data_IF_177052391113
#
_entry.id   IF_177052391113
#
_cell.length_a   1.000
_cell.length_b   1.000
_cell.length_c   1.000
_cell.angle_alpha   90.00
_cell.angle_beta   90.00
_cell.angle_gamma   90.00
#
_symmetry.space_group_name_H-M   'P 1'
#
loop_
_entity.id
_entity.type
_entity.pdbx_description
1 polymer ?
#
# COMPACT_ATOMS: atom_id res chain seq x y z
N UNK A 1 6.80 57.22 -38.22
CA UNK A 1 5.94 55.84 -38.19
C UNK A 1 6.53 54.62 -37.62
N UNK A 2 6.14 54.76 -35.84
CA UNK A 2 6.97 54.04 -35.13
C UNK A 2 6.01 53.10 -34.76
N UNK A 3 6.34 51.51 -34.91
CA UNK A 3 5.36 50.54 -34.01
C UNK A 3 5.61 49.99 -33.07
N UNK A 4 5.64 50.69 -31.89
CA UNK A 4 5.51 49.81 -30.24
C UNK A 4 4.92 48.29 -30.53
N UNK A 5 6.10 47.79 -30.01
CA UNK A 5 6.36 46.40 -30.03
C UNK A 5 5.63 46.24 -28.32
N UNK A 6 4.42 46.14 -28.05
CA UNK A 6 4.21 45.99 -26.44
C UNK A 6 4.54 44.43 -25.70
N UNK A 7 5.25 44.54 -24.94
CA UNK A 7 5.83 43.24 -23.75
C UNK A 7 4.71 43.17 -23.02
N UNK A 8 3.91 41.92 -23.15
CA UNK A 8 2.93 41.75 -22.28
C UNK A 8 3.55 40.66 -21.29
N UNK A 9 4.54 40.93 -20.23
CA UNK A 9 5.18 40.20 -19.57
C UNK A 9 3.57 39.23 -18.57
N UNK A 10 3.05 38.08 -18.78
CA UNK A 10 2.45 37.67 -18.20
C UNK A 10 2.53 37.20 -16.80
N UNK A 11 1.93 37.92 -15.58
CA UNK A 11 2.72 37.80 -14.46
C UNK A 11 1.65 36.82 -13.52
N UNK A 12 2.74 35.61 -13.51
CA UNK A 12 2.04 34.58 -12.68
C UNK A 12 1.27 34.91 -11.79
N UNK A 13 0.26 34.24 -11.17
CA UNK A 13 -0.64 34.67 -10.19
C UNK A 13 -0.14 34.28 -8.82
N UNK A 14 0.61 34.96 -8.03
CA UNK A 14 1.24 34.70 -6.78
C UNK A 14 0.17 33.86 -6.14
N UNK A 15 0.46 32.94 -5.67
CA UNK A 15 0.14 31.96 -4.72
C UNK A 15 -0.15 32.73 -3.37
N UNK A 16 -1.63 32.97 -3.15
CA UNK A 16 -1.66 33.85 -1.88
C UNK A 16 -1.63 32.58 -0.61
N UNK A 17 -0.55 32.85 -0.17
CA UNK A 17 -0.39 32.11 1.74
C UNK A 17 -1.86 32.42 2.04
N UNK A 18 -2.76 31.40 2.37
CA UNK A 18 -3.66 31.79 2.91
C UNK A 18 -3.34 31.70 4.77
N UNK A 19 -3.15 32.71 5.20
CA UNK A 19 -2.31 32.58 6.76
C UNK A 19 -3.04 31.94 7.53
N UNK A 20 -3.33 30.55 7.88
CA UNK A 20 -3.76 29.25 8.48
C UNK A 20 -4.15 30.28 10.21
N UNK A 21 -5.08 30.78 10.06
CA UNK A 21 -5.46 31.26 11.51
C UNK A 21 -5.07 30.67 12.88
N UNK A 22 -4.51 31.54 13.92
CA UNK A 22 -4.51 30.56 15.11
C UNK A 22 -5.72 29.92 15.63
N UNK A 23 -4.90 28.54 16.09
CA UNK A 23 -6.20 27.31 16.57
C UNK A 23 -6.48 27.91 18.03
N UNK A 24 -7.74 27.60 17.92
CA UNK A 24 -8.56 28.04 19.13
C UNK A 24 -8.30 26.95 20.44
N UNK A 25 -7.45 27.42 21.51
CA UNK A 25 -7.45 26.73 22.50
C UNK A 25 -8.49 25.37 23.47
N UNK A 26 -9.93 25.85 22.96
CA UNK A 26 -10.50 25.19 23.96
C UNK A 26 -10.96 23.74 22.48
N UNK A 27 -11.12 24.46 21.34
CA UNK A 27 -11.33 23.30 19.79
C UNK A 27 -10.51 22.45 20.32
N UNK A 28 -8.79 22.74 20.65
CA UNK A 28 -7.68 21.97 20.48
C UNK A 28 -8.06 20.88 21.77
N UNK A 29 -8.64 21.46 22.92
CA UNK A 29 -9.11 20.40 24.16
C UNK A 29 -10.38 19.46 23.99
N UNK A 30 -11.23 19.72 23.13
CA UNK A 30 -12.11 18.98 23.04
C UNK A 30 -11.78 18.05 21.94
N UNK A 31 -10.86 18.34 20.93
CA UNK A 31 -9.94 16.82 20.47
C UNK A 31 -9.57 16.02 21.03
N UNK A 32 -8.94 16.02 22.16
CA UNK A 32 -8.25 15.35 22.84
C UNK A 32 -9.27 14.17 23.75
N UNK A 33 -9.03 12.64 23.03
CA UNK A 33 -9.94 11.74 23.26
C UNK A 33 -9.61 11.35 24.67
N UNK A 34 -8.97 11.37 25.46
CA UNK A 34 -8.69 10.60 26.74
C UNK A 34 -9.16 11.51 27.85
N UNK A 35 -10.31 11.55 28.49
CA UNK A 35 -10.78 12.29 29.26
C UNK A 35 -10.24 12.61 30.37
N UNK A 36 -8.90 11.80 31.02
CA UNK A 36 -8.05 12.47 32.01
C UNK A 36 -7.36 13.48 31.60
N UNK A 37 -6.62 12.87 30.10
CA UNK A 37 -5.58 13.78 29.75
C UNK A 37 -6.45 15.38 29.22
N UNK A 38 -7.50 15.21 29.04
CA UNK A 38 -8.46 16.90 28.51
C UNK A 38 -8.65 17.34 29.29
N UNK A 39 -9.04 16.87 30.99
CA UNK A 39 -9.57 17.35 31.87
C UNK A 39 -8.12 18.60 32.46
N UNK A 40 -6.98 17.60 32.53
CA UNK A 40 -5.63 18.35 32.66
C UNK A 40 -5.25 19.39 31.40
N UNK A 41 -5.56 19.27 30.72
CA UNK A 41 -5.31 19.76 29.48
C UNK A 41 -6.28 21.25 30.00
N UNK A 42 -7.50 21.00 30.31
CA UNK A 42 -8.45 22.23 30.46
C UNK A 42 -7.73 22.78 31.30
N UNK A 43 -7.17 22.47 32.22
CA UNK A 43 -6.06 23.26 33.35
C UNK A 43 -5.24 23.88 32.73
N UNK A 44 -4.19 23.38 32.67
CA UNK A 44 -3.17 23.67 31.80
C UNK A 44 -3.45 25.12 30.77
N UNK A 45 -4.68 25.41 30.40
CA UNK A 45 -5.67 26.56 29.15
C UNK A 45 -6.07 27.11 30.33
N UNK A 46 -6.75 27.20 31.34
CA UNK A 46 -7.33 28.08 32.20
C UNK A 46 -6.35 28.90 32.77
N UNK A 47 -4.99 27.87 33.18
CA UNK A 47 -3.89 29.19 33.66
C UNK A 47 -3.36 29.50 32.97
N UNK A 48 -3.31 29.39 31.10
CA UNK A 48 -2.84 30.44 30.81
C UNK A 48 -3.71 31.50 30.46
N UNK A 49 -4.95 31.12 30.36
CA UNK A 49 -6.12 32.16 30.36
C UNK A 49 -6.01 33.29 31.26
N UNK A 50 -5.49 32.66 32.12
CA UNK A 50 -5.51 33.61 33.80
C UNK A 50 -4.14 34.13 34.12
N UNK A 51 -3.39 34.23 32.62
CA UNK A 51 -1.94 34.75 33.10
C UNK A 51 -0.98 33.95 33.97
N UNK A 52 -1.44 32.73 34.52
CA UNK A 52 -0.95 32.15 35.74
C UNK A 52 -0.08 31.09 34.87
N UNK A 53 1.22 31.59 34.10
CA UNK A 53 2.37 30.85 33.27
C UNK A 53 2.89 30.09 33.27
N UNK A 54 3.36 30.37 34.57
CA UNK A 54 4.30 28.93 35.15
C UNK A 54 3.65 28.01 35.71
N UNK A 55 2.44 28.28 36.14
CA UNK A 55 1.41 27.02 36.85
C UNK A 55 0.46 26.67 35.08
N UNK A 56 0.56 27.22 34.36
CA UNK A 56 0.07 26.68 32.85
C UNK A 56 1.51 25.34 32.39
N UNK A 57 2.54 25.72 32.55
CA UNK A 57 3.78 24.81 31.63
C UNK A 57 3.62 23.77 32.83
N UNK A 58 3.53 23.75 34.18
CA UNK A 58 3.62 22.85 35.06
C UNK A 58 2.55 21.83 34.71
N UNK A 59 1.39 22.16 34.95
CA UNK A 59 0.37 21.24 34.34
C UNK A 59 0.14 21.05 33.01
N UNK A 60 0.90 21.34 32.18
CA UNK A 60 1.31 21.11 30.63
C UNK A 60 1.76 19.73 30.67
N UNK A 61 2.84 19.49 31.05
CA UNK A 61 3.77 18.46 32.11
C UNK A 61 2.74 17.49 32.05
N UNK A 62 2.51 17.86 33.22
CA UNK A 62 1.62 17.08 33.89
C UNK A 62 1.22 16.50 32.86
N UNK A 63 -0.05 17.04 31.91
CA UNK A 63 -0.92 16.23 31.27
C UNK A 63 -0.17 15.32 30.00
N UNK A 64 1.05 15.74 29.68
CA UNK A 64 1.86 15.38 28.92
C UNK A 64 2.77 13.74 29.36
N UNK A 65 2.89 13.63 30.35
CA UNK A 65 3.29 12.30 31.41
C UNK A 65 2.11 11.32 31.31
N UNK A 66 0.85 11.95 31.65
CA UNK A 66 -0.51 11.17 31.91
C UNK A 66 -0.82 10.61 30.27
N UNK A 67 -0.90 11.17 29.22
CA UNK A 67 -1.53 10.69 27.98
C UNK A 67 -0.75 10.03 27.79
N UNK A 68 1.18 10.34 27.99
CA UNK A 68 1.95 8.97 26.99
C UNK A 68 1.33 7.68 27.72
N UNK A 69 1.66 8.39 29.27
CA UNK A 69 1.20 6.69 30.26
C UNK A 69 0.12 6.03 30.06
N UNK A 70 -0.98 6.30 29.90
CA UNK A 70 -2.15 6.15 29.11
C UNK A 70 -2.12 5.58 27.44
N UNK A 71 -1.38 6.23 26.91
CA UNK A 71 -0.83 5.39 25.70
C UNK A 71 -0.03 4.09 25.70
N UNK A 72 0.62 4.13 26.97
CA UNK A 72 1.74 3.15 27.59
C UNK A 72 0.63 1.82 27.90
N UNK A 73 -0.23 2.55 28.54
CA UNK A 73 -0.96 1.50 29.10
C UNK A 73 -2.12 0.50 27.75
N UNK A 74 -2.42 1.37 26.81
CA UNK A 74 -3.33 1.00 25.97
C UNK A 74 -2.37 -0.22 25.12
N UNK A 75 -1.06 0.01 24.66
CA UNK A 75 -0.08 -0.62 24.21
C UNK A 75 0.17 -2.44 24.72
N UNK A 76 -0.06 -1.96 26.42
CA UNK A 76 0.56 -3.32 26.77
C UNK A 76 -0.79 -3.94 27.16
N UNK A 77 -1.94 -3.35 27.10
CA UNK A 77 -3.39 -4.03 26.65
C UNK A 77 -3.58 -4.86 25.39
N UNK A 78 -2.74 -4.23 24.46
CA UNK A 78 -2.80 -4.77 23.31
C UNK A 78 -1.75 -5.87 22.80
N UNK A 79 -1.01 -6.26 24.12
CA UNK A 79 -0.32 -7.23 24.59
C UNK A 79 1.46 -6.77 24.01
N UNK A 80 1.71 -5.91 23.65
CA UNK A 80 3.29 -5.12 23.97
C UNK A 80 3.81 -5.31 24.67
N UNK A 81 4.27 -6.24 24.86
CA UNK A 81 5.60 -7.29 26.16
C UNK A 81 6.90 -5.14 26.33
N UNK A 82 7.04 -4.95 25.86
CA UNK A 82 8.09 -3.63 26.36
C UNK A 82 7.17 -2.68 26.99
N UNK A 83 5.82 -2.09 26.78
CA UNK A 83 4.84 -1.64 27.12
C UNK A 83 4.51 -1.96 28.79
N UNK A 84 4.65 -3.71 28.66
CA UNK A 84 3.63 -3.93 29.63
C UNK A 84 4.46 -4.10 30.76
N UNK A 85 6.03 -4.30 30.45
CA UNK A 85 6.91 -3.90 31.51
C UNK A 85 6.98 -2.67 31.97
N UNK A 86 6.97 -1.83 31.22
CA UNK A 86 7.35 -0.49 31.70
C UNK A 86 6.32 0.31 32.35
N UNK A 87 5.04 -0.08 32.06
CA UNK A 87 3.68 0.13 32.49
C UNK A 87 3.45 -0.66 34.27
N UNK A 88 3.70 -1.67 34.21
CA UNK A 88 4.02 -2.74 35.71
C UNK A 88 5.30 -2.00 36.25
N UNK A 89 6.95 -1.80 36.02
CA UNK A 89 7.43 -1.05 36.52
C UNK A 89 6.96 0.42 37.01
N UNK A 90 6.39 0.69 36.68
CA UNK A 90 6.06 2.02 36.61
C UNK A 90 4.69 1.90 38.23
N UNK A 91 3.87 1.19 38.30
CA UNK A 91 2.85 1.24 38.56
C UNK A 91 3.75 0.40 39.55
N UNK A 92 4.46 -0.61 39.92
CA UNK A 92 5.27 -1.14 41.16
C UNK A 92 5.28 0.18 41.66
N UNK A 93 5.97 1.23 41.02
CA UNK A 93 6.46 2.15 41.70
C UNK A 93 6.17 2.83 42.65
N UNK A 94 4.56 3.55 41.70
CA UNK A 94 3.88 4.39 42.79
C UNK A 94 3.33 3.23 44.04
N UNK A 95 2.77 1.61 43.88
CA UNK A 95 2.28 1.20 44.90
C UNK A 95 3.05 0.87 45.90
N UNK A 96 4.96 0.94 45.91
CA UNK A 96 6.03 0.91 46.92
C UNK A 96 6.17 2.62 47.48
N UNK A 97 5.89 3.66 46.69
CA UNK A 97 5.78 4.91 47.04
C UNK A 97 7.02 5.40 46.98
N UNK A 98 7.95 4.42 45.93
CA UNK A 98 9.74 5.15 45.61
C UNK A 98 9.19 5.99 44.63
N UNK A 99 9.38 7.36 45.36
CA UNK A 99 9.58 8.64 44.51
C UNK A 99 10.76 8.84 43.35
N UNK A 100 11.97 7.96 44.22
CA UNK A 100 12.98 8.11 43.07
C UNK A 100 12.67 7.39 41.81
N UNK A 101 12.09 5.70 41.82
CA UNK A 101 11.84 5.21 40.19
C UNK A 101 10.70 6.39 40.11
N UNK A 102 9.96 6.72 40.00
CA UNK A 102 8.65 7.62 39.51
C UNK A 102 9.61 8.65 38.44
N UNK A 103 10.37 9.72 39.30
CA UNK A 103 11.10 10.59 38.76
C UNK A 103 11.81 10.18 37.88
N UNK A 104 12.55 8.84 37.89
CA UNK A 104 13.28 8.86 36.74
C UNK A 104 12.10 8.14 36.10
N UNK A 105 11.20 7.39 35.80
CA UNK A 105 10.06 7.68 34.83
C UNK A 105 9.74 8.80 34.54
N UNK A 106 9.42 10.01 34.71
CA UNK A 106 8.80 11.19 34.60
C UNK A 106 10.33 11.61 33.32
N UNK A 107 11.38 11.38 33.74
CA UNK A 107 12.34 12.30 33.38
C UNK A 107 13.13 11.49 32.02
N UNK A 108 12.43 9.81 31.91
CA UNK A 108 12.98 9.12 30.81
C UNK A 108 11.94 9.47 29.56
N UNK A 109 10.56 9.53 30.35
CA UNK A 109 9.32 9.29 29.31
C UNK A 109 9.50 9.67 27.91
N UNK A 110 9.94 10.79 27.64
CA UNK A 110 10.43 11.42 26.26
C UNK A 110 10.97 10.96 25.48
N UNK A 111 12.14 9.92 26.35
CA UNK A 111 13.28 9.62 25.28
C UNK A 111 13.07 8.21 25.02
N UNK A 112 12.08 7.66 25.93
CA UNK A 112 11.41 6.11 26.00
C UNK A 112 10.07 6.05 24.68
N UNK A 113 9.26 7.08 24.89
CA UNK A 113 8.08 7.89 23.52
C UNK A 113 8.80 7.60 22.27
N UNK A 114 10.26 8.45 21.92
CA UNK A 114 10.41 8.34 21.08
C UNK A 114 11.17 7.50 20.39
N UNK A 115 12.49 6.90 21.49
CA UNK A 115 13.12 5.69 20.62
C UNK A 115 12.98 3.90 20.97
N UNK A 116 11.89 3.92 21.70
CA UNK A 116 11.21 2.52 22.23
C UNK A 116 10.08 2.76 21.16
N UNK A 117 8.74 3.63 21.17
CA UNK A 117 7.46 3.48 21.03
C UNK A 117 7.59 4.13 19.64
N UNK A 118 7.65 5.14 19.24
CA UNK A 118 7.85 6.00 18.32
C UNK A 118 6.56 6.49 17.91
N UNK A 119 6.39 7.49 19.74
CA UNK A 119 5.08 7.90 19.81
C UNK A 119 5.58 9.46 19.37
N UNK A 120 6.69 9.87 19.23
CA UNK A 120 7.56 10.94 18.74
C UNK A 120 8.14 11.19 18.11
N UNK A 121 8.57 12.21 17.19
CA UNK A 121 9.16 12.11 15.88
C UNK A 121 10.48 13.39 16.74
N UNK A 122 11.80 12.91 16.34
CA UNK A 122 12.98 13.13 16.41
C UNK A 122 12.89 15.08 17.21
N UNK A 123 11.97 15.89 15.86
CA UNK A 123 11.92 17.16 16.14
C UNK A 123 10.58 17.77 16.75
N UNK A 124 9.38 16.65 17.35
CA UNK A 124 8.97 16.66 18.34
C UNK A 124 9.25 16.55 20.08
N UNK A 125 10.70 15.72 19.28
CA UNK A 125 11.13 15.35 21.14
C UNK A 125 11.62 16.55 21.44
N UNK A 126 12.69 16.99 20.29
CA UNK A 126 13.15 18.32 21.00
C UNK A 126 12.43 19.97 21.44
N UNK A 127 10.87 19.65 20.58
CA UNK A 127 10.46 20.53 20.98
C UNK A 127 9.47 20.30 22.42
N UNK A 128 9.41 18.82 23.02
CA UNK A 128 8.75 18.52 24.18
C UNK A 128 10.10 18.73 25.19
N UNK A 129 11.32 18.56 24.80
CA UNK A 129 12.02 18.60 25.49
C UNK A 129 12.69 20.11 26.42
N UNK A 130 12.42 21.22 25.74
CA UNK A 130 12.44 22.43 26.00
C UNK A 130 11.24 22.89 26.94
N UNK A 131 9.93 22.05 26.80
CA UNK A 131 8.99 22.28 27.66
C UNK A 131 9.40 21.51 28.87
N UNK A 132 10.04 20.79 29.27
CA UNK A 132 10.56 19.42 29.87
C UNK A 132 11.22 20.32 30.94
N UNK A 133 12.28 21.33 30.46
CA UNK A 133 13.35 22.42 30.60
C UNK A 133 12.94 23.59 31.59
N UNK A 134 11.74 23.88 30.00
CA UNK A 134 11.26 25.55 31.19
C UNK A 134 10.14 24.72 32.54
N UNK A 135 9.73 23.97 32.80
CA UNK A 135 8.82 22.87 33.75
C UNK A 135 9.88 22.96 34.86
N UNK A 136 11.05 22.40 34.65
CA UNK A 136 11.75 22.44 35.60
C UNK A 136 12.46 23.51 36.18
N UNK A 137 12.32 24.73 35.60
CA UNK A 137 12.64 26.27 36.09
C UNK A 137 11.29 26.56 36.53
N UNK A 138 10.36 26.40 35.69
CA UNK A 138 9.13 26.72 36.67
C UNK A 138 8.74 26.48 37.83
N UNK A 139 8.85 25.31 38.29
CA UNK A 139 8.38 24.31 39.44
C UNK A 139 9.63 24.64 40.31
N UNK A 140 10.54 24.96 39.82
CA UNK A 140 11.38 25.45 41.31
C UNK A 140 12.08 27.07 41.45
N UNK A 141 12.59 27.33 42.08
CA UNK A 141 12.70 29.05 42.80
C UNK A 141 14.20 29.01 41.64
N UNK A 142 14.22 28.25 40.94
CA UNK A 142 16.08 28.18 40.70
C UNK A 142 16.45 29.80 39.69
N UNK A 143 17.19 30.76 40.11
CA UNK A 143 17.97 31.21 38.94
C UNK A 143 18.68 30.53 38.30
N UNK A 144 18.02 31.75 37.29
CA UNK A 144 18.78 31.67 35.84
C UNK A 144 20.82 31.77 36.11
N UNK A 145 21.53 31.63 35.49
CA UNK A 145 23.40 32.12 35.53
C UNK A 145 23.68 33.38 35.85
N UNK A 146 22.69 33.92 35.16
CA UNK A 146 22.50 35.64 35.71
C UNK A 146 21.73 36.12 36.75
N UNK A 147 20.91 35.19 37.57
CA UNK A 147 20.60 35.77 38.94
C UNK A 147 19.07 36.18 38.39
N UNK A 148 18.22 35.54 37.41
CA UNK A 148 17.12 36.32 36.73
C UNK A 148 16.58 34.70 36.87
N UNK A 149 15.17 35.26 37.38
CA UNK A 149 13.99 34.45 37.52
C UNK A 149 13.25 33.97 35.81
N UNK A 150 13.58 32.69 35.63
CA UNK A 150 12.56 32.36 33.74
C UNK A 150 11.31 32.91 34.54
N UNK A 151 10.55 34.07 33.63
CA UNK A 151 9.11 34.34 33.26
C UNK A 151 8.39 34.08 32.25
N UNK A 152 7.87 32.79 32.14
CA UNK A 152 7.69 32.28 30.44
C UNK A 152 6.61 33.37 30.06
N UNK A 153 6.41 33.86 29.26
CA UNK A 153 4.99 35.06 28.45
C UNK A 153 4.14 34.01 28.01
N UNK A 154 3.64 34.67 27.22
CA UNK A 154 2.13 34.11 26.61
C UNK A 154 2.37 33.59 25.56
N UNK A 155 3.32 33.80 24.57
CA UNK A 155 3.56 33.06 23.35
C UNK A 155 4.50 31.90 23.41
N UNK A 156 5.20 31.69 24.79
CA UNK A 156 6.05 30.62 25.19
C UNK A 156 4.86 29.65 25.24
N UNK A 157 4.16 30.14 26.43
CA UNK A 157 3.30 29.43 27.01
C UNK A 157 2.08 28.30 25.66
N UNK A 158 1.76 29.53 25.14
CA UNK A 158 0.91 28.97 23.52
C UNK A 158 1.63 28.47 22.54
N UNK A 159 2.78 28.20 22.32
CA UNK A 159 3.35 27.62 21.47
C UNK A 159 3.76 25.96 22.13
N UNK A 160 4.20 25.81 23.50
CA UNK A 160 4.15 24.66 24.40
C UNK A 160 2.80 24.16 24.38
N UNK A 161 1.58 24.75 24.19
CA UNK A 161 0.51 24.15 24.40
C UNK A 161 0.33 23.61 23.16
N UNK A 162 0.37 24.46 21.77
CA UNK A 162 0.18 24.01 20.82
C UNK A 162 0.87 22.52 20.32
N UNK A 163 2.31 22.45 20.61
CA UNK A 163 3.01 21.55 20.28
C UNK A 163 2.71 20.54 21.53
N UNK A 164 2.12 20.11 22.74
CA UNK A 164 2.06 19.12 23.13
C UNK A 164 0.72 18.67 22.88
N UNK A 165 -0.63 19.24 22.33
CA UNK A 165 -1.32 18.61 21.84
C UNK A 165 -1.05 17.97 20.07
N UNK A 166 -0.38 18.95 19.31
CA UNK A 166 0.17 18.53 18.46
C UNK A 166 0.92 17.17 17.97
N UNK A 167 1.83 17.01 19.04
CA UNK A 167 2.96 15.44 18.98
C UNK A 167 2.24 14.77 20.04
N UNK A 168 1.36 15.02 20.79
CA UNK A 168 0.83 14.14 21.55
C UNK A 168 -0.63 13.81 21.93
N UNK A 169 -1.15 14.86 22.18
CA UNK A 169 -2.54 15.01 22.86
C UNK A 169 -3.26 14.64 21.59
N UNK A 170 -3.77 14.80 20.19
CA UNK A 170 -4.10 14.45 18.93
C UNK A 170 -3.73 13.73 18.51
N UNK A 171 -2.78 12.19 19.06
CA UNK A 171 -2.45 11.35 18.19
C UNK A 171 -3.19 9.96 19.23
N UNK A 172 -3.15 8.96 18.22
CA UNK A 172 -4.05 7.64 18.92
C UNK A 172 -2.60 6.87 19.28
N UNK A 173 -3.39 6.12 20.54
CA UNK A 173 -2.16 4.99 21.20
C UNK A 173 -1.47 4.09 20.32
N UNK A 174 -0.84 4.44 19.00
CA UNK A 174 -0.36 3.63 18.46
C UNK A 174 1.29 3.54 18.28
N UNK A 175 2.14 2.57 19.07
CA UNK A 175 3.48 2.63 18.10
C UNK A 175 3.87 2.77 16.97
N UNK A 176 4.58 3.47 16.64
CA UNK A 176 5.00 3.41 14.72
C UNK A 176 5.87 1.70 14.59
N UNK A 177 6.48 1.05 15.62
CA UNK A 177 7.06 -0.07 15.35
C UNK A 177 5.48 -1.11 15.19
N UNK A 178 4.51 -0.76 16.26
CA UNK A 178 3.56 -2.02 16.74
C UNK A 178 2.60 -1.97 15.32
N UNK A 179 2.32 -0.30 14.91
CA UNK A 179 1.43 -0.24 13.24
C UNK A 179 2.37 -1.15 12.02
N UNK A 180 3.92 -1.20 12.12
CA UNK A 180 4.53 -2.12 11.22
C UNK A 180 3.78 -3.49 11.58
N UNK A 181 4.59 -3.90 12.70
CA UNK A 181 4.40 -5.17 13.19
C UNK A 181 2.72 -6.21 12.76
N UNK A 182 1.65 -5.11 13.02
CA UNK A 182 0.22 -5.11 12.64
C UNK A 182 0.10 -5.33 11.03
N UNK A 183 0.53 -4.25 10.54
CA UNK A 183 0.59 -4.39 8.74
C UNK A 183 1.47 -5.74 8.38
N UNK A 184 2.40 -6.10 8.96
CA UNK A 184 2.69 -7.41 8.46
C UNK A 184 2.49 -8.37 8.57
N UNK A 185 1.94 -8.42 9.57
CA UNK A 185 0.48 -9.93 10.11
C UNK A 185 -0.58 -9.68 8.97
N UNK A 186 -0.86 -8.53 8.95
CA UNK A 186 -2.56 -7.91 8.01
C UNK A 186 -2.04 -8.51 6.40
N UNK A 187 -0.94 -8.40 5.74
CA UNK A 187 -0.17 -8.78 4.48
C UNK A 187 -0.04 -10.17 4.39
N UNK A 188 0.10 -10.49 5.50
CA UNK A 188 -0.01 -12.25 5.77
C UNK A 188 -1.43 -13.10 5.89
N UNK A 189 -2.09 -12.28 6.10
CA UNK A 189 -3.13 -12.96 6.90
C UNK A 189 -4.40 -13.32 5.61
N UNK A 190 -4.98 -14.44 5.56
CA UNK A 190 -6.13 -14.69 4.82
C UNK A 190 -7.22 -13.67 4.84
N UNK A 191 -7.44 -12.89 5.74
CA UNK A 191 -8.45 -11.70 5.48
C UNK A 191 -7.63 -10.16 5.34
N UNK A 192 -6.34 -10.38 4.49
CA UNK A 192 -6.16 -8.95 3.60
C UNK A 192 -7.02 -8.70 3.17
N UNK A 193 -7.21 -7.49 2.54
CA UNK A 193 -8.38 -6.63 1.86
C UNK A 193 -7.72 -6.10 0.67
N UNK A 194 -8.07 -6.02 -0.42
CA UNK A 194 -7.18 -5.56 -1.68
C UNK A 194 -8.01 -4.11 -2.14
N UNK A 195 -7.97 -3.49 -1.43
CA UNK A 195 -9.23 -2.19 -1.32
C UNK A 195 -8.52 -1.22 -0.80
N UNK A 196 -8.27 -0.07 -2.25
CA UNK A 196 -7.39 1.38 -1.76
C UNK A 196 -7.86 2.15 -0.62
N UNK A 197 -9.31 1.96 0.00
CA UNK A 197 -9.76 2.38 0.86
C UNK A 197 -9.47 1.32 2.31
N UNK A 198 -9.22 0.31 2.38
CA UNK A 198 -8.69 -0.38 3.40
C UNK A 198 -7.67 -0.07 3.92
N UNK A 199 -6.59 0.18 2.76
CA UNK A 199 -5.47 0.87 2.81
C UNK A 199 -4.99 1.41 3.66
N UNK A 200 -5.61 2.95 2.89
CA UNK A 200 -5.69 4.15 3.35
C UNK A 200 -6.41 4.48 4.63
N UNK A 201 -7.32 3.79 5.43
CA UNK A 201 -7.44 4.29 6.63
C UNK A 201 -7.37 3.53 7.48
N UNK A 202 -6.84 2.86 7.68
CA UNK A 202 -6.53 0.87 8.01
C UNK A 202 -4.75 1.84 8.55
N UNK A 203 -4.11 2.26 7.46
CA UNK A 203 -2.49 2.39 7.90
C UNK A 203 -1.72 3.75 7.51
N UNK A 204 -3.08 4.22 6.68
CA UNK A 204 -2.32 5.72 6.48
C UNK A 204 -2.83 6.83 6.75
N UNK A 205 -4.27 6.65 7.01
CA UNK A 205 -5.07 8.21 7.20
C UNK A 205 -4.55 9.18 8.67
N UNK A 206 -4.61 8.32 9.64
CA UNK A 206 -3.98 8.68 10.93
C UNK A 206 -2.98 8.37 11.18
N UNK A 207 -1.67 7.88 10.67
CA UNK A 207 -0.69 7.21 10.67
C UNK A 207 0.67 8.25 10.03
N UNK A 208 1.56 8.21 11.37
CA UNK A 208 3.06 9.64 11.45
C UNK A 208 3.59 8.98 10.26
N UNK A 209 4.07 9.82 9.26
CA UNK A 209 4.73 10.25 7.87
C UNK A 209 5.88 8.81 7.98
N UNK A 210 6.58 8.82 9.27
CA UNK A 210 7.55 7.69 9.32
C UNK A 210 7.14 6.31 9.27
N UNK A 211 5.96 6.43 10.00
CA UNK A 211 5.58 4.82 9.93
C UNK A 211 4.40 4.57 8.21
N UNK A 212 4.34 5.98 7.81
CA UNK A 212 3.87 6.08 6.01
C UNK A 212 5.13 5.08 5.25
N UNK A 213 5.86 5.41 5.42
CA UNK A 213 7.20 5.96 4.76
C UNK A 213 8.01 4.37 5.15
N UNK A 214 7.89 3.82 6.28
CA UNK A 214 8.18 2.47 6.90
C UNK A 214 7.32 1.39 6.35
N UNK A 215 6.17 1.31 5.92
CA UNK A 215 5.24 0.28 5.19
C UNK A 215 5.85 0.59 3.32
N UNK A 216 5.44 2.11 2.95
CA UNK A 216 6.00 1.94 1.72
C UNK A 216 7.36 0.95 1.38
N UNK A 217 8.21 1.49 1.74
CA UNK A 217 9.62 0.80 1.61
C UNK A 217 9.38 -0.73 1.97
N UNK A 218 8.07 -1.11 2.78
CA UNK A 218 8.26 -2.49 2.59
C UNK A 218 7.34 -3.31 1.85
N UNK A 219 6.55 -2.29 1.33
CA UNK A 219 5.61 -2.95 -0.13
C UNK A 219 6.54 -3.00 -1.22
N UNK A 220 7.45 -1.55 -1.58
CA UNK A 220 8.62 -1.77 -2.42
C UNK A 220 9.24 -3.09 -2.20
N UNK A 221 10.01 -3.28 -1.10
CA UNK A 221 11.30 -4.45 -0.84
C UNK A 221 10.42 -5.77 -1.31
N UNK A 222 9.16 -5.98 -1.04
CA UNK A 222 8.12 -7.27 -0.89
C UNK A 222 7.78 -7.11 -2.51
N UNK A 223 7.68 -6.36 -3.03
CA UNK A 223 7.14 -6.32 -4.48
C UNK A 223 8.31 -6.86 -5.20
N UNK A 224 9.70 -6.23 -5.27
CA UNK A 224 11.11 -6.69 -5.92
C UNK A 224 11.47 -8.00 -5.28
N UNK A 225 11.60 -8.53 -4.20
CA UNK A 225 12.95 -9.31 -3.76
C UNK A 225 11.68 -10.56 -3.81
N UNK A 226 11.31 -11.49 -4.15
CA UNK A 226 10.57 -12.84 -3.89
C UNK A 226 11.44 -13.70 -3.07
N UNK A 227 12.70 -13.37 -3.04
CA UNK A 227 13.17 -14.20 -2.05
C UNK A 227 12.98 -13.59 -0.21
N UNK A 228 12.31 -12.09 -0.17
CA UNK A 228 11.79 -12.05 1.25
C UNK A 228 10.80 -12.70 1.73
N UNK A 229 9.59 -13.35 0.60
CA UNK A 229 8.38 -13.02 0.91
C UNK A 229 7.80 -14.44 0.59
N UNK A 230 6.24 -14.90 0.75
CA UNK A 230 5.88 -15.81 -0.43
C UNK A 230 5.07 -14.68 -1.64
N UNK A 231 5.02 -15.87 -2.87
CA UNK A 231 4.63 -15.07 -4.24
C UNK A 231 3.17 -14.38 -3.62
N UNK A 232 2.63 -15.10 -2.37
CA UNK A 232 1.01 -14.23 -2.39
C UNK A 232 1.16 -13.17 -1.74
N UNK A 233 2.35 -13.01 -1.16
CA UNK A 233 2.58 -11.72 0.08
C UNK A 233 2.60 -10.41 -0.97
N UNK A 234 3.79 -10.91 -1.69
CA UNK A 234 4.60 -10.46 -3.28
C UNK A 234 3.76 -9.51 -3.52
N UNK A 235 2.99 -11.02 -4.42
CA UNK A 235 1.83 -9.80 -5.29
C UNK A 235 1.06 -8.74 -4.54
N UNK A 236 0.77 -9.17 -3.15
CA UNK A 236 -0.51 -8.38 -2.47
C UNK A 236 0.32 -7.35 -2.17
N UNK A 237 1.72 -7.10 -2.41
CA UNK A 237 2.44 -5.76 -2.07
C UNK A 237 2.84 -5.03 -3.04
N UNK A 238 2.65 -6.02 -4.23
CA UNK A 238 2.72 -4.78 -5.57
C UNK A 238 0.96 -4.12 -5.69
N UNK A 239 -0.09 -5.10 -5.09
CA UNK A 239 -1.27 -4.33 -5.70
C UNK A 239 -1.54 -3.22 -4.50
N UNK A 240 -1.03 -3.53 -3.22
CA UNK A 240 -0.65 -2.52 -2.02
C UNK A 240 0.16 -1.33 -2.78
N UNK A 241 0.92 -1.56 -3.04
CA UNK A 241 1.93 -0.07 -3.92
C UNK A 241 1.55 0.62 -4.20
N UNK A 242 0.80 -0.37 -5.61
CA UNK A 242 -0.15 0.97 -6.51
C UNK A 242 -1.11 1.49 -5.94
N UNK A 243 -1.80 0.92 -4.97
CA UNK A 243 -2.85 1.55 -3.98
C UNK A 243 -2.21 2.86 -2.91
N UNK A 244 -1.52 2.69 -2.74
CA UNK A 244 0.00 3.32 -1.83
C UNK A 244 0.29 4.33 -2.93
N UNK A 245 0.74 4.35 -4.03
CA UNK A 245 0.75 5.70 -4.67
C UNK A 245 -0.34 6.42 -5.31
N UNK A 246 -0.67 5.76 -5.44
CA UNK A 246 -2.34 6.85 -5.88
C UNK A 246 -3.02 7.18 -4.69
N UNK A 247 -2.76 7.12 -3.23
CA UNK A 247 -3.35 7.98 -2.10
C UNK A 247 -2.14 8.63 -1.83
N UNK A 248 -0.96 8.45 -1.83
CA UNK A 248 -0.01 9.50 -1.29
C UNK A 248 1.25 9.51 -1.95
N UNK A 249 0.92 10.01 -3.21
CA UNK A 249 2.09 9.43 -4.65
C UNK A 249 3.62 10.41 -4.61
N UNK A 250 3.66 11.59 -3.67
CA UNK A 250 5.02 11.98 -3.66
C UNK A 250 6.13 11.14 -2.49
N UNK A 251 5.04 10.78 -1.18
CA UNK A 251 5.76 10.11 -0.74
C UNK A 251 6.43 8.91 -0.78
N UNK A 252 5.32 8.24 -2.08
CA UNK A 252 5.46 6.84 -2.49
C UNK A 252 6.77 7.19 -3.58
N UNK A 253 6.98 8.04 -3.89
CA UNK A 253 8.07 8.37 -5.25
C UNK A 253 9.19 8.28 -3.87
N UNK A 254 9.51 9.08 -3.40
CA UNK A 254 10.63 9.60 -2.51
C UNK A 254 10.75 8.23 -1.77
N UNK A 255 10.13 7.10 -1.50
CA UNK A 255 10.25 6.22 -0.87
C UNK A 255 10.91 5.08 -1.58
N UNK A 256 9.93 5.43 -2.86
CA UNK A 256 10.71 3.95 -3.98
C UNK A 256 12.28 4.34 -4.43
N UNK A 257 12.54 5.86 -4.82
CA UNK A 257 13.72 6.05 -5.08
C UNK A 257 14.80 5.94 -3.55
N UNK A 258 14.43 6.00 -2.96
CA UNK A 258 15.45 5.79 -1.57
C UNK A 258 15.37 4.42 -1.38
N UNK A 259 14.56 3.30 -1.91
CA UNK A 259 14.89 1.93 -1.97
C UNK A 259 15.44 1.65 -2.92
N UNK A 260 15.52 1.65 -3.95
CA UNK A 260 16.37 1.77 -5.12
C UNK A 260 17.44 2.19 -4.73
N UNK A 261 18.03 3.23 -4.80
CA UNK A 261 19.31 3.85 -4.39
C UNK A 261 20.31 3.25 -3.75
N UNK A 262 19.64 2.94 -2.19
CA UNK A 262 20.20 1.91 -1.21
C UNK A 262 20.21 0.19 -1.58
N UNK A 263 19.63 0.13 -2.38
CA UNK A 263 19.98 -1.19 -3.21
C UNK A 263 20.90 -1.11 -4.20
N UNK A 264 21.06 -0.78 -4.66
CA UNK A 264 21.77 -0.51 -6.06
C UNK A 264 23.36 -0.14 -5.41
N UNK A 265 23.76 0.76 -4.16
CA UNK A 265 24.75 1.10 -3.63
C UNK A 265 25.09 -0.27 -3.00
N UNK A 266 24.48 -1.05 -2.29
CA UNK A 266 24.68 -2.27 -1.51
C UNK A 266 24.93 -3.22 -2.32
N UNK A 267 25.14 -3.08 -3.47
CA UNK A 267 24.30 -4.77 -4.46
C UNK A 267 23.61 -5.72 -4.81
N UNK A 268 22.95 -5.18 -4.03
CA UNK A 268 21.29 -5.73 -3.38
C UNK A 268 20.73 -6.06 -5.02
N UNK A 269 20.84 -4.91 -6.02
CA UNK A 269 20.10 -5.08 -6.99
C UNK A 269 20.55 -6.40 -8.71
N UNK A 270 20.72 -7.53 -8.01
CA UNK A 270 20.99 -9.05 -8.90
C UNK A 270 19.88 -9.09 -9.99
N UNK A 271 19.95 -9.95 -10.58
CA UNK A 271 18.93 -10.38 -11.68
C UNK A 271 17.85 -10.26 -11.72
N UNK A 272 17.44 -10.84 -10.71
CA UNK A 272 15.81 -11.31 -9.91
C UNK A 272 15.22 -10.63 -9.60
N UNK A 273 16.56 -9.57 -9.08
CA UNK A 273 15.31 -8.22 -8.43
C UNK A 273 15.30 -7.21 -9.60
N UNK A 274 16.05 -6.68 -10.92
CA UNK A 274 16.01 -6.04 -12.11
C UNK A 274 15.17 -6.72 -12.96
N UNK A 275 14.74 -8.06 -13.08
CA UNK A 275 13.99 -8.48 -13.74
C UNK A 275 12.54 -8.44 -13.22
N UNK A 276 12.19 -8.58 -12.13
CA UNK A 276 11.26 -8.13 -11.26
C UNK A 276 10.58 -6.72 -11.37
N UNK A 277 11.67 -5.75 -10.64
CA UNK A 277 11.85 -4.35 -11.66
C UNK A 277 10.94 -3.90 -12.44
N UNK A 278 11.45 -4.66 -14.08
CA UNK A 278 11.10 -4.27 -15.12
C UNK A 278 9.66 -4.82 -15.32
N UNK A 279 9.32 -6.25 -14.67
CA UNK A 279 7.75 -6.55 -14.95
C UNK A 279 6.56 -5.89 -14.12
N UNK A 280 7.56 -5.22 -13.11
CA UNK A 280 6.33 -4.95 -12.31
C UNK A 280 6.26 -3.42 -12.17
N UNK A 281 7.62 -2.79 -12.27
CA UNK A 281 7.64 -1.09 -12.30
C UNK A 281 7.87 -0.60 -13.67
N UNK A 282 8.29 -1.44 -14.55
CA UNK A 282 8.62 -0.71 -15.75
C UNK A 282 7.05 -0.64 -16.77
N UNK A 283 6.10 -0.76 -16.38
CA UNK A 283 4.67 -0.61 -16.70
C UNK A 283 4.29 0.75 -16.58
N UNK A 284 4.75 1.77 -15.16
CA UNK A 284 4.04 2.60 -14.68
C UNK A 284 5.38 3.72 -15.28
N UNK A 285 5.01 4.56 -16.47
CA UNK A 285 5.61 5.74 -16.57
C UNK A 285 6.46 6.30 -15.92
N UNK A 286 5.48 7.27 -14.73
CA UNK A 286 6.06 7.78 -14.20
C UNK A 286 7.11 7.12 -12.72
N UNK A 287 6.95 5.75 -12.28
CA UNK A 287 7.95 5.36 -11.51
C UNK A 287 9.23 5.09 -12.33
N UNK A 288 8.81 4.15 -13.70
CA UNK A 288 9.99 4.03 -14.42
C UNK A 288 11.00 4.95 -14.92
N UNK A 289 10.62 6.54 -14.98
CA UNK A 289 11.59 7.65 -15.03
C UNK A 289 12.45 7.75 -13.74
N UNK A 290 11.95 7.23 -12.37
CA UNK A 290 12.27 7.32 -11.21
C UNK A 290 13.76 6.67 -10.96
N UNK A 291 13.78 5.53 -12.27
CA UNK A 291 14.65 4.28 -11.83
C UNK A 291 16.11 4.70 -12.48
N UNK A 292 17.12 4.91 -11.84
CA UNK A 292 18.19 5.63 -12.95
C UNK A 292 18.72 4.83 -13.63
N UNK A 293 19.39 5.43 -15.14
CA UNK A 293 19.72 4.68 -16.05
C UNK A 293 20.51 3.65 -16.51
N UNK A 294 21.51 3.50 -15.72
CA UNK A 294 22.18 2.19 -15.49
C UNK A 294 21.67 1.59 -15.15
N UNK A 295 20.39 1.23 -14.13
CA UNK A 295 19.78 0.27 -13.82
C UNK A 295 18.69 -0.48 -14.62
N UNK A 296 18.07 1.07 -15.51
CA UNK A 296 16.99 0.39 -16.37
C UNK A 296 17.27 -0.39 -17.83
N UNK A 297 19.38 -0.36 -17.86
CA UNK A 297 19.79 -0.56 -19.21
C UNK A 297 20.14 -2.27 -18.42
N UNK A 298 20.56 -2.59 -17.41
CA UNK A 298 20.96 -3.39 -16.59
C UNK A 298 19.58 -4.51 -16.58
N UNK A 299 18.46 -4.35 -15.97
CA UNK A 299 17.56 -4.30 -15.96
C UNK A 299 16.88 -5.30 -17.63
N UNK A 300 17.01 -4.36 -18.27
CA UNK A 300 16.69 -4.67 -19.94
C UNK A 300 17.81 -5.65 -20.57
N UNK A 301 18.92 -5.47 -20.21
CA UNK A 301 19.84 -6.75 -20.71
C UNK A 301 19.59 -7.96 -19.62
N UNK A 302 19.19 -8.00 -18.81
CA UNK A 302 18.77 -9.01 -17.80
C UNK A 302 17.85 -9.79 -18.08
N UNK A 303 16.59 -9.42 -18.35
CA UNK A 303 15.16 -9.74 -19.25
C UNK A 303 15.47 -10.23 -20.33
N UNK A 304 16.81 -9.56 -21.64
CA UNK A 304 16.92 -10.18 -22.68
C UNK A 304 17.68 -11.49 -22.73
N UNK A 305 18.37 -11.38 -21.43
CA UNK A 305 19.45 -12.52 -21.56
C UNK A 305 19.19 -13.90 -20.90
N UNK A 306 18.23 -14.22 -20.36
CA UNK A 306 17.44 -14.91 -19.22
C UNK A 306 16.43 -15.76 -19.96
N UNK A 307 16.70 -17.15 -19.50
CA UNK A 307 15.18 -18.03 -20.34
C UNK A 307 14.14 -17.91 -19.86
N UNK A 308 13.23 -18.60 -20.52
CA UNK A 308 11.69 -18.17 -20.55
C UNK A 308 11.39 -18.81 -19.14
N UNK A 309 11.68 -19.58 -18.44
CA UNK A 309 11.49 -20.49 -17.54
C UNK A 309 11.98 -19.58 -16.03
N UNK A 310 12.86 -19.32 -16.35
CA UNK A 310 13.83 -18.29 -15.31
C UNK A 310 12.67 -16.80 -15.04
N UNK A 311 12.60 -16.11 -16.49
CA UNK A 311 11.68 -15.10 -16.42
C UNK A 311 10.27 -15.37 -15.30
N UNK A 312 9.46 -16.44 -15.72
CA UNK A 312 8.58 -17.00 -15.21
C UNK A 312 8.67 -17.02 -13.76
N UNK A 313 9.51 -18.07 -13.36
CA UNK A 313 10.16 -18.19 -11.85
C UNK A 313 10.55 -16.77 -11.13
N UNK A 314 11.23 -15.93 -11.78
CA UNK A 314 11.89 -14.64 -11.14
C UNK A 314 10.51 -13.80 -11.10
N UNK A 315 9.29 -13.89 -11.85
CA UNK A 315 7.95 -13.01 -11.68
C UNK A 315 7.94 -11.79 -12.50
N UNK A 316 8.69 -11.75 -13.66
CA UNK A 316 8.87 -10.98 -14.75
C UNK A 316 7.28 -10.66 -14.97
N UNK A 317 6.75 -11.95 -15.30
CA UNK A 317 4.92 -11.16 -16.00
C UNK A 317 4.38 -10.88 -14.66
N UNK A 318 4.12 -10.83 -13.68
CA UNK A 318 3.56 -10.55 -12.41
C UNK A 318 3.05 -9.07 -13.25
N UNK A 319 3.67 -8.39 -13.45
CA UNK A 319 2.91 -6.73 -13.40
C UNK A 319 1.95 -6.64 -14.77
N UNK A 320 1.67 -4.83 -14.51
CA UNK A 320 1.23 -4.81 -16.21
C UNK A 320 2.55 -4.96 -17.46
N UNK A 321 2.20 -4.78 -18.63
CA UNK A 321 2.94 -4.53 -19.69
C UNK A 321 3.56 -3.63 -19.75
N UNK A 322 4.87 -4.08 -19.83
CA UNK A 322 6.40 -2.55 -20.00
C UNK A 322 5.80 -1.43 -20.81
N UNK A 323 6.04 -0.41 -20.20
CA UNK A 323 6.18 0.92 -21.14
C UNK A 323 7.18 0.87 -21.93
N UNK A 324 8.54 0.75 -21.76
CA UNK A 324 9.92 0.63 -22.11
C UNK A 324 9.56 0.58 -23.50
N UNK A 325 10.16 1.34 -24.58
CA UNK A 325 10.12 0.69 -26.04
C UNK A 325 10.92 -0.68 -26.45
N UNK A 326 12.08 -0.45 -25.50
CA UNK A 326 13.07 -1.22 -25.23
C UNK A 326 12.49 -3.19 -25.33
N UNK A 327 11.56 -3.07 -24.08
CA UNK A 327 11.14 -4.84 -23.50
C UNK A 327 9.68 -4.64 -23.96
N UNK A 328 8.79 -3.58 -24.90
CA UNK A 328 7.37 -4.17 -25.36
C UNK A 328 7.73 -5.16 -26.67
N UNK A 329 8.77 -4.90 -27.42
CA UNK A 329 8.91 -5.87 -28.34
C UNK A 329 8.92 -7.42 -27.67
N UNK A 330 10.30 -7.60 -27.37
CA UNK A 330 11.05 -8.46 -26.49
C UNK A 330 9.47 -9.14 -25.42
N UNK A 331 8.84 -8.47 -24.59
CA UNK A 331 7.76 -8.95 -23.64
C UNK A 331 6.33 -9.82 -24.83
N UNK A 332 6.13 -8.84 -25.81
CA UNK A 332 5.06 -9.67 -26.93
C UNK A 332 5.62 -10.80 -27.32
N UNK A 333 6.60 -11.00 -27.66
CA UNK A 333 7.64 -12.30 -27.92
C UNK A 333 7.93 -13.25 -26.80
N UNK A 334 7.82 -13.11 -25.66
CA UNK A 334 7.67 -13.82 -24.67
C UNK A 334 6.82 -14.06 -24.15
N UNK A 335 5.38 -13.26 -24.46
CA UNK A 335 4.27 -13.98 -24.13
C UNK A 335 4.11 -14.84 -25.07
N UNK A 336 4.07 -15.06 -26.21
CA UNK A 336 3.81 -15.60 -27.68
C UNK A 336 5.01 -17.52 -27.54
N UNK A 337 5.55 -17.08 -26.41
CA UNK A 337 6.60 -18.42 -26.07
C UNK A 337 5.95 -18.94 -24.95
N UNK A 338 5.16 -18.72 -24.27
CA UNK A 338 4.69 -19.47 -23.07
C UNK A 338 4.16 -20.28 -23.31
N UNK A 339 4.42 -22.02 -23.31
CA UNK A 339 3.86 -23.18 -23.12
C UNK A 339 2.26 -23.43 -22.13
N UNK A 340 1.87 -24.36 -22.38
CA UNK A 340 0.36 -24.07 -21.32
C UNK A 340 0.82 -24.65 -19.76
N UNK A 341 1.89 -25.07 -19.04
CA UNK A 341 2.38 -24.66 -17.85
C UNK A 341 2.89 -23.60 -17.64
N UNK A 342 3.65 -23.08 -18.35
CA UNK A 342 4.42 -21.83 -17.59
C UNK A 342 3.08 -20.67 -17.99
N UNK A 343 2.20 -20.73 -18.74
CA UNK A 343 1.01 -19.87 -18.83
C UNK A 343 0.22 -19.96 -17.53
N UNK A 344 -0.26 -20.99 -17.40
CA UNK A 344 -0.84 -21.25 -15.87
C UNK A 344 -0.67 -20.75 -15.15
N UNK A 345 1.02 -21.13 -14.99
CA UNK A 345 1.80 -20.67 -13.73
C UNK A 345 1.50 -18.83 -13.87
N UNK A 346 2.07 -18.44 -14.93
CA UNK A 346 1.79 -16.89 -14.73
C UNK A 346 0.31 -16.41 -14.58
N UNK A 347 -0.80 -16.99 -14.57
CA UNK A 347 -2.12 -16.38 -14.56
C UNK A 347 -2.19 -16.37 -12.98
N UNK A 348 -1.45 -17.20 -12.20
CA UNK A 348 -2.14 -17.32 -11.51
C UNK A 348 -1.30 -15.77 -10.28
N UNK A 349 -0.03 -15.75 -10.84
CA UNK A 349 0.18 -14.34 -10.02
C UNK A 349 0.01 -13.11 -10.66
N UNK A 350 0.20 -13.05 -11.99
CA UNK A 350 -0.87 -12.01 -12.51
C UNK A 350 -1.43 -11.00 -12.45
N UNK A 351 -0.90 -9.49 -12.22
CA UNK A 351 -1.93 -8.34 -11.91
C UNK A 351 -2.55 -7.95 -13.03
N UNK A 352 -2.36 -8.17 -14.20
CA UNK A 352 -2.91 -7.79 -15.64
C UNK A 352 -3.12 -9.20 -16.73
N UNK A 353 -3.83 -9.74 -16.19
CA UNK A 353 -4.02 -11.18 -17.53
C UNK A 353 -4.39 -11.20 -18.76
N UNK A 354 -5.18 -9.83 -19.09
CA UNK A 354 -5.57 -9.54 -20.45
C UNK A 354 -4.56 -10.01 -21.50
N UNK A 355 -3.26 -9.81 -21.07
CA UNK A 355 -1.81 -9.53 -22.58
C UNK A 355 -1.99 -11.27 -22.58
N UNK A 356 -2.24 -11.86 -21.84
CA UNK A 356 -2.28 -13.34 -22.18
C UNK A 356 -3.26 -13.90 -22.63
N UNK A 357 -4.43 -13.15 -23.04
CA UNK A 357 -5.75 -13.92 -23.53
C UNK A 357 -5.48 -14.72 -25.13
N UNK A 358 -4.97 -13.82 -25.80
CA UNK A 358 -4.18 -13.90 -27.33
C UNK A 358 -3.70 -15.52 -26.71
N UNK A 359 -2.66 -15.56 -25.91
CA UNK A 359 -1.78 -16.78 -26.32
C UNK A 359 -2.22 -18.21 -25.55
N UNK A 360 -3.09 -17.76 -24.92
CA UNK A 360 -4.04 -18.68 -23.94
C UNK A 360 -5.63 -19.36 -25.35
N UNK A 361 -5.45 -18.76 -26.20
CA UNK A 361 -6.48 -19.22 -27.55
C UNK A 361 -5.85 -19.58 -28.50
N UNK A 362 -4.27 -19.00 -28.43
CA UNK A 362 -3.57 -19.69 -29.45
C UNK A 362 -2.98 -20.96 -29.18
N UNK A 363 -2.71 -21.66 -27.93
CA UNK A 363 -1.96 -22.71 -27.30
C UNK A 363 -3.38 -23.64 -27.63
N UNK A 364 -4.75 -23.09 -27.56
CA UNK A 364 -6.15 -24.71 -28.40
C UNK A 364 -5.48 -24.68 -29.77
N UNK A 365 -5.23 -24.03 -30.60
CA UNK A 365 -5.11 -23.69 -31.79
C UNK A 365 -4.02 -24.58 -32.33
N UNK A 366 -3.43 -24.78 -31.31
CA UNK A 366 -2.09 -25.85 -31.77
C UNK A 366 -2.01 -27.02 -31.06
N UNK A 367 -3.08 -27.25 -30.17
CA UNK A 367 -2.77 -28.53 -29.41
C UNK A 367 -2.95 -29.68 -30.02
N UNK A 368 -2.44 -30.98 -29.99
CA UNK A 368 -2.19 -31.88 -30.59
C UNK A 368 -2.49 -33.27 -30.12
N UNK A 369 -3.26 -33.09 -29.17
CA UNK A 369 -3.94 -33.95 -27.92
C UNK A 369 -4.76 -33.65 -27.37
N UNK A 370 -5.76 -34.68 -26.64
CA UNK A 370 -6.59 -34.67 -26.23
C UNK A 370 -6.52 -33.84 -24.39
N UNK A 371 -5.15 -34.44 -24.41
CA UNK A 371 -4.60 -33.82 -22.98
C UNK A 371 -4.66 -32.46 -23.06
N UNK A 372 -3.63 -32.04 -23.99
CA UNK A 372 -3.42 -30.36 -24.43
C UNK A 372 -4.68 -29.90 -24.75
N UNK A 373 -5.43 -30.19 -25.36
CA UNK A 373 -6.71 -29.87 -25.37
C UNK A 373 -7.33 -28.99 -24.01
N UNK A 374 -7.42 -29.98 -23.32
CA UNK A 374 -7.84 -29.92 -21.74
C UNK A 374 -7.20 -28.77 -21.01
N UNK A 375 -6.26 -29.27 -20.90
CA UNK A 375 -5.23 -28.35 -20.46
C UNK A 375 -5.13 -26.93 -20.77
N UNK A 376 -4.92 -26.59 -21.99
CA UNK A 376 -5.08 -25.19 -22.70
C UNK A 376 -6.47 -24.81 -21.99
N UNK A 377 -7.41 -25.43 -22.32
CA UNK A 377 -9.03 -25.09 -22.30
C UNK A 377 -9.26 -24.20 -20.78
N UNK A 378 -8.54 -24.94 -19.44
CA UNK A 378 -8.50 -24.91 -18.17
C UNK A 378 -7.79 -23.32 -18.05
N UNK A 379 -6.28 -23.91 -19.05
CA UNK A 379 -5.57 -22.41 -18.83
C UNK A 379 -6.52 -21.26 -19.44
N UNK A 380 -6.94 -21.27 -20.48
CA UNK A 380 -8.13 -19.82 -20.95
C UNK A 380 -8.61 -19.95 -20.04
N UNK A 381 -9.88 -20.84 -19.23
CA UNK A 381 -10.50 -20.20 -18.18
C UNK A 381 -10.30 -19.52 -16.83
N UNK A 382 -9.49 -19.04 -16.88
CA UNK A 382 -8.32 -18.36 -15.87
C UNK A 382 -8.40 -17.28 -16.36
N UNK A 383 -8.52 -16.60 -17.69
CA UNK A 383 -7.90 -15.49 -18.80
C UNK A 383 -10.13 -15.22 -18.73
N UNK A 384 -11.17 -15.62 -18.21
CA UNK A 384 -11.93 -15.53 -18.53
C UNK A 384 -13.04 -14.02 -18.56
N UNK A 385 -12.43 -13.68 -17.66
CA UNK A 385 -13.05 -12.21 -16.66
C UNK A 385 -12.49 -11.17 -17.42
N UNK A 386 -11.14 -11.42 -18.56
CA UNK A 386 -10.78 -10.37 -19.74
C UNK A 386 -11.02 -10.56 -20.54
N UNK A 387 -11.87 -11.80 -21.29
CA UNK A 387 -12.01 -12.18 -22.42
C UNK A 387 -13.10 -11.21 -23.33
N UNK A 388 -13.02 -10.74 -24.50
CA UNK A 388 -14.17 -9.90 -24.96
C UNK A 388 -14.67 -10.56 -26.14
N UNK A 389 -15.97 -9.95 -26.91
CA UNK A 389 -16.68 -10.52 -28.09
C UNK A 389 -15.53 -11.60 -29.41
N UNK A 390 -14.32 -10.13 -29.53
CA UNK A 390 -13.49 -10.94 -30.87
C UNK A 390 -12.65 -12.27 -30.23
N UNK A 391 -12.46 -12.37 -28.77
CA UNK A 391 -11.66 -13.81 -27.98
C UNK A 391 -12.97 -14.79 -28.25
N UNK A 392 -14.15 -14.54 -27.96
CA UNK A 392 -15.18 -16.05 -28.65
C UNK A 392 -14.81 -15.56 -29.62
N UNK A 393 -14.84 -14.74 -30.63
CA UNK A 393 -14.79 -15.36 -32.20
C UNK A 393 -14.11 -16.01 -32.49
N UNK A 394 -12.52 -15.39 -32.00
CA UNK A 394 -10.89 -16.73 -32.17
C UNK A 394 -11.54 -17.86 -31.63
N UNK A 395 -11.87 -17.86 -29.93
CA UNK A 395 -11.89 -19.29 -29.61
C UNK A 395 -13.32 -20.21 -30.79
N UNK A 396 -14.25 -19.89 -31.00
CA UNK A 396 -15.44 -20.12 -32.34
C UNK A 396 -14.32 -20.77 -33.19
N UNK A 397 -13.46 -20.02 -33.87
CA UNK A 397 -12.90 -20.76 -35.17
C UNK A 397 -11.89 -21.20 -35.04
N UNK A 398 -10.86 -21.89 -33.56
CA UNK A 398 -10.10 -22.77 -32.95
C UNK A 398 -11.19 -23.82 -32.70
N UNK A 399 -12.30 -24.13 -31.68
CA UNK A 399 -12.88 -24.97 -31.94
C UNK A 399 -13.69 -25.82 -33.04
N UNK A 400 -14.00 -25.11 -33.99
CA UNK A 400 -14.54 -25.66 -35.58
C UNK A 400 -13.15 -26.21 -35.87
N UNK A 401 -11.67 -25.34 -36.74
CA UNK A 401 -10.89 -26.18 -37.15
C UNK A 401 -10.03 -27.64 -36.36
N UNK A 402 -9.99 -27.34 -34.96
CA UNK A 402 -8.77 -28.48 -34.03
C UNK A 402 -9.97 -29.13 -33.34
N UNK A 403 -10.05 -30.60 -33.97
CA UNK A 403 -10.56 -31.53 -33.94
C UNK A 403 -10.52 -32.21 -32.60
N UNK A 404 -9.13 -31.63 -32.22
CA UNK A 404 -8.67 -32.70 -30.50
C UNK A 404 -9.02 -31.82 -29.60
N UNK A 405 -9.39 -30.22 -29.89
CA UNK A 405 -10.11 -29.28 -28.95
C UNK A 405 -11.96 -29.93 -29.11
N UNK A 406 -11.88 -29.76 -30.15
CA UNK A 406 -13.30 -29.88 -30.79
C UNK A 406 -14.22 -31.67 -30.16
N UNK A 407 -13.08 -32.75 -29.97
CA UNK A 407 -13.55 -34.08 -29.82
C UNK A 407 -13.39 -34.07 -28.03
N UNK A 408 -12.99 -32.98 -27.02
CA UNK A 408 -12.26 -33.01 -25.49
C UNK A 408 -13.45 -32.97 -25.35
N UNK A 409 -13.75 -34.29 -24.64
CA UNK A 409 -15.02 -35.04 -23.65
C UNK A 409 -15.55 -33.67 -22.75
N UNK A 410 -14.23 -33.01 -22.00
CA UNK A 410 -14.50 -31.71 -21.16
C UNK A 410 -15.33 -30.91 -21.87
N UNK A 411 -15.01 -30.64 -23.14
CA UNK A 411 -15.34 -29.23 -23.76
C UNK A 411 -16.82 -28.37 -23.56
N UNK A 412 -17.56 -29.03 -23.06
CA UNK A 412 -18.80 -28.36 -22.64
C UNK A 412 -18.81 -27.77 -21.04
N UNK A 413 -18.27 -28.56 -20.23
CA UNK A 413 -17.84 -27.69 -19.08
C UNK A 413 -17.32 -27.12 -19.13
N UNK A 414 -16.12 -26.77 -19.46
CA UNK A 414 -14.75 -25.72 -19.35
C UNK A 414 -15.92 -24.63 -20.33
N UNK A 415 -16.60 -24.43 -21.53
CA UNK A 415 -17.30 -23.51 -21.85
C UNK A 415 -18.45 -22.80 -20.83
N UNK A 416 -18.82 -24.02 -20.52
CA UNK A 416 -19.52 -23.27 -18.94
C UNK A 416 -19.30 -22.42 -18.05
N UNK A 417 -18.10 -23.33 -18.08
CA UNK A 417 -16.80 -22.45 -16.77
C UNK A 417 -16.59 -20.80 -17.64
N UNK A 418 -15.58 -20.97 -18.62
CA UNK A 418 -16.05 -19.94 -19.53
C UNK A 418 -16.85 -18.92 -18.92
N UNK A 419 -18.29 -19.05 -20.12
CA UNK A 419 -19.50 -18.09 -19.78
C UNK A 419 -19.81 -17.98 -18.49
N UNK A 420 -19.51 -18.60 -17.43
CA UNK A 420 -20.10 -18.33 -15.84
C UNK A 420 -19.37 -17.36 -15.81
N UNK A 421 -17.69 -17.12 -15.80
CA UNK A 421 -16.54 -16.54 -15.16
C UNK A 421 -16.22 -15.47 -15.86
N UNK A 422 -16.94 -14.99 -17.17
CA UNK A 422 -16.81 -13.58 -17.67
C UNK A 422 -17.77 -12.67 -17.21
N UNK A 423 -17.58 -11.42 -18.12
CA UNK A 423 -18.62 -10.83 -18.05
C UNK A 423 -19.27 -10.08 -19.09
N UNK A 424 -20.35 -10.46 -18.83
CA UNK A 424 -21.53 -10.26 -20.83
C UNK A 424 -21.37 -8.85 -20.76
N UNK A 425 -21.83 -8.43 -21.87
CA UNK A 425 -22.91 -7.53 -22.72
C UNK A 425 -23.07 -7.86 -24.19
N UNK A 426 -23.79 -7.17 -24.34
CA UNK A 426 -25.15 -7.59 -25.76
C UNK A 426 -24.10 -8.18 -26.93
N UNK A 427 -22.74 -7.69 -27.21
CA UNK A 427 -21.86 -8.21 -28.09
C UNK A 427 -21.37 -9.41 -27.62
N UNK A 428 -20.66 -9.56 -26.34
CA UNK A 428 -20.30 -11.10 -26.30
C UNK A 428 -21.19 -11.92 -25.85
N UNK A 429 -22.54 -11.77 -25.46
CA UNK A 429 -23.47 -12.27 -25.94
C UNK A 429 -24.48 -13.21 -27.25
N UNK A 430 -24.20 -12.32 -27.80
CA UNK A 430 -24.12 -12.24 -29.41
C UNK A 430 -23.33 -13.30 -29.90
N UNK A 431 -22.06 -13.48 -29.63
CA UNK A 431 -20.94 -14.73 -29.76
C UNK A 431 -21.12 -16.04 -29.70
N UNK A 432 -21.42 -15.45 -28.18
CA UNK A 432 -21.79 -17.21 -27.62
C UNK A 432 -22.77 -17.54 -28.05
N UNK A 433 -23.57 -16.88 -28.80
CA UNK A 433 -24.81 -17.68 -29.10
C UNK A 433 -24.25 -18.22 -30.94
N UNK A 434 -23.52 -17.41 -31.31
CA UNK A 434 -22.93 -18.02 -33.11
C UNK A 434 -21.95 -19.21 -32.48
N UNK A 435 -21.35 -18.62 -31.36
CA UNK A 435 -20.17 -20.41 -31.16
C UNK A 435 -21.10 -21.89 -30.94
N UNK A 436 -22.09 -21.49 -29.77
CA UNK A 436 -23.18 -22.94 -29.33
C UNK A 436 -24.23 -23.05 -30.95
N UNK A 437 -24.40 -22.35 -32.20
CA UNK A 437 -24.96 -22.46 -33.07
C UNK A 437 -23.81 -23.52 -34.31
N UNK A 438 -23.11 -22.82 -34.17
CA UNK A 438 -21.03 -23.57 -34.87
C UNK A 438 -21.29 -24.83 -34.28
N UNK A 439 -21.17 -24.92 -33.06
CA UNK A 439 -21.14 -25.91 -32.48
C UNK A 439 -22.40 -27.29 -32.61
N UNK A 440 -23.44 -26.54 -32.69
CA UNK A 440 -24.48 -27.75 -32.95
C UNK A 440 -24.54 -28.07 -34.48
N UNK A 441 -23.92 -27.15 -34.93
CA UNK A 441 -23.86 -28.00 -36.62
C UNK A 441 -22.94 -28.56 -36.90
N UNK A 442 -21.93 -28.65 -35.99
CA UNK A 442 -20.30 -29.81 -36.54
C UNK A 442 -20.73 -30.66 -35.73
N UNK A 443 -21.96 -31.53 -35.14
CA UNK A 443 -22.11 -32.70 -34.51
C UNK A 443 -24.02 -32.95 -35.19
N UNK A 444 -24.26 -33.22 -36.28
CA UNK A 444 -25.64 -33.20 -36.28
C UNK A 444 -26.54 -34.63 -36.15
N UNK A 445 -25.87 -35.57 -35.90
CA UNK A 445 -26.03 -36.92 -35.54
C UNK A 445 -26.34 -37.39 -33.89
N UNK A 446 -26.38 -36.52 -32.88
CA UNK A 446 -26.74 -36.81 -31.87
C UNK A 446 -28.23 -36.37 -31.90
N UNK A 447 -28.95 -37.40 -31.25
CA UNK A 447 -30.52 -37.60 -31.07
C UNK A 447 -30.41 -36.75 -29.78
N UNK A 448 -29.13 -36.29 -28.82
CA UNK A 448 -30.02 -35.04 -27.76
C UNK A 448 -28.76 -33.75 -28.05
N UNK A 449 -28.91 -32.52 -28.06
CA UNK A 449 -28.20 -32.00 -28.32
C UNK A 449 -27.19 -31.29 -27.54
N UNK A 450 -25.63 -31.87 -28.16
CA UNK A 450 -24.73 -32.32 -27.25
C UNK A 450 -24.36 -31.21 -26.27
N UNK A 451 -24.67 -29.99 -26.62
CA UNK A 451 -24.77 -28.63 -25.65
C UNK A 451 -25.43 -27.88 -25.03
N UNK A 452 -26.34 -28.87 -24.49
CA UNK A 452 -27.80 -28.52 -23.74
C UNK A 452 -27.17 -27.38 -22.60
N UNK A 453 -26.84 -27.76 -21.57
CA UNK A 453 -25.98 -26.83 -20.62
C UNK A 453 -25.69 -25.68 -20.61
N UNK A 454 -24.74 -25.49 -21.41
CA UNK A 454 -24.29 -24.25 -22.48
C UNK A 454 -25.41 -23.52 -22.93
N UNK A 455 -26.34 -24.33 -23.61
CA UNK A 455 -27.93 -23.56 -24.81
C UNK A 455 -28.85 -22.98 -23.37
N UNK A 456 -28.62 -23.73 -22.50
CA UNK A 456 -29.62 -23.30 -21.50
C UNK A 456 -28.91 -22.36 -20.75
N UNK A 457 -27.57 -22.28 -20.41
CA UNK A 457 -27.04 -21.43 -19.47
C UNK A 457 -27.57 -19.93 -20.14
N UNK A 458 -26.93 -20.04 -21.55
CA UNK A 458 -26.80 -18.70 -22.57
C UNK A 458 -28.17 -18.15 -22.50
N UNK A 459 -29.36 -18.86 -22.48
CA UNK A 459 -30.67 -18.61 -22.86
C UNK A 459 -31.31 -17.87 -21.37
N UNK A 460 -30.78 -18.51 -20.45
CA UNK A 460 -30.98 -18.00 -18.87
C UNK A 460 -30.54 -16.59 -18.83
N UNK A 461 -28.99 -16.41 -19.08
CA UNK A 461 -28.57 -14.89 -18.77
C UNK A 461 -29.18 -14.33 -19.23
N UNK A 462 -29.85 -14.41 -20.71
CA UNK A 462 -30.45 -13.01 -21.26
C UNK A 462 -31.73 -12.43 -20.51
N UNK A 463 -32.14 -13.53 -19.68
CA UNK A 463 -33.23 -12.27 -18.83
C UNK A 463 -32.72 -11.35 -17.41
N UNK A 464 -31.83 -11.33 -17.35
CA UNK A 464 -31.24 -10.54 -15.93
C UNK A 464 -30.47 -9.48 -16.40
N UNK A 465 -30.58 -9.49 -17.80
CA UNK A 465 -29.88 -7.66 -18.38
C UNK A 465 -31.25 -6.56 -18.72
#
# INVERSE_FOLDING_TARGET
MILEVGDSLASSPAMKEESVPLRDLETLRLSVDNPDSCEWFGEAIRCYEAGSYRASVVSLWITLVLDLTAKLRSLAEAGDSAARKLVKDYDDAIQRQDYAKTLVYERSILKTAKDTFEFITAREFDELKRLQEDRNVCAHPNMGVNGELLVPDAELVRAHIVSVWRAVLSQKPCSGKKTIEIFEREIESVSWVERPEYLEKRFFEHARSSVKRSIIKLLVKYSLDPSMVSEMISRRAIIAASQARDVIPELFEECFKTVLDNWDSQGQMNDSVLIRLAGVYGTKDALWRLVPDTVRERATVAVKSRGLEDLVKDGYFTGLQPIDENLQDTNRSLIQKLGVEQLSTVLEWAIDIRPFADQAISLLNVANSFKEARESLKTLEKCASVLDENDIKKLTEVICSNGQVRGTWSLEGCLCGLYNSMHHNAETYSQWKVLVEQLNKLFPEVEEPRFQELSELINNGAIDN
#
